data_IF_762214394936
#
_entry.id   IF_762214394936
#
_cell.length_a   1.000
_cell.length_b   1.000
_cell.length_c   1.000
_cell.angle_alpha   90.00
_cell.angle_beta   90.00
_cell.angle_gamma   90.00
#
_symmetry.space_group_name_H-M   'P 1'
#
loop_
_entity.id
_entity.type
_entity.pdbx_description
1 polymer ?
#
# COMPACT_ATOMS: atom_id res chain seq x y z
N UNK A 1 -10.14 16.63 -10.34
CA UNK A 1 -8.90 16.23 -9.58
C UNK A 1 -9.00 14.74 -9.16
N UNK A 2 -8.06 14.19 -9.65
CA UNK A 2 -7.79 12.77 -8.97
C UNK A 2 -7.51 12.59 -7.45
N UNK A 3 -8.36 11.66 -6.71
CA UNK A 3 -8.05 12.48 -5.17
C UNK A 3 -7.82 11.23 -4.51
N UNK A 4 -7.06 10.24 -3.90
CA UNK A 4 -6.69 9.06 -3.49
C UNK A 4 -5.77 8.88 -2.29
N UNK A 5 -6.95 7.27 -1.66
CA UNK A 5 -6.53 7.29 -0.26
C UNK A 5 -5.02 5.95 -0.10
N UNK A 6 -4.15 6.36 1.04
CA UNK A 6 -3.21 5.75 0.75
C UNK A 6 -2.94 5.34 2.28
N UNK A 7 -2.62 3.84 2.67
CA UNK A 7 -3.11 3.76 4.01
C UNK A 7 -1.14 3.27 4.36
N UNK A 8 -0.98 3.65 5.87
CA UNK A 8 0.61 3.59 5.95
C UNK A 8 0.85 4.77 5.06
N UNK A 9 0.39 5.87 5.11
CA UNK A 9 1.19 7.16 3.84
C UNK A 9 1.80 7.68 5.13
N UNK A 10 2.51 7.19 6.33
CA UNK A 10 3.16 8.34 6.98
C UNK A 10 4.59 7.90 7.07
N UNK A 11 5.12 6.85 6.42
CA UNK A 11 6.91 6.33 6.25
C UNK A 11 6.98 5.43 5.19
N UNK A 12 8.07 5.12 4.77
CA UNK A 12 8.64 4.20 3.93
C UNK A 12 8.14 4.33 2.21
N UNK A 13 7.20 3.05 1.62
CA UNK A 13 6.72 3.45 0.56
C UNK A 13 5.47 4.03 0.32
N UNK A 14 4.55 3.78 1.51
CA UNK A 14 3.57 5.06 1.68
C UNK A 14 3.68 6.02 1.28
N UNK A 15 5.07 6.33 2.45
CA UNK A 15 5.38 8.08 1.91
C UNK A 15 5.59 8.42 0.79
N UNK A 16 6.29 7.62 0.33
CA UNK A 16 7.00 7.93 -1.13
C UNK A 16 6.22 7.70 -2.72
N UNK A 17 5.08 6.46 -2.25
CA UNK A 17 4.08 6.79 -2.96
C UNK A 17 3.28 8.00 -3.05
N UNK A 18 2.87 8.78 -1.74
CA UNK A 18 1.83 10.16 -1.56
C UNK A 18 2.72 11.11 -2.42
N UNK A 19 4.01 11.20 -1.86
CA UNK A 19 4.65 11.97 -2.42
C UNK A 19 4.81 12.04 -4.04
N UNK A 20 4.92 10.70 -4.77
CA UNK A 20 4.95 10.84 -6.23
C UNK A 20 3.32 10.93 -7.07
N UNK A 21 2.46 10.58 -6.07
CA UNK A 21 1.10 11.14 -6.47
C UNK A 21 0.62 12.38 -6.56
N UNK A 22 1.14 13.04 -5.23
CA UNK A 22 0.87 14.36 -5.70
C UNK A 22 1.81 15.20 -6.91
N UNK A 23 3.15 14.83 -6.99
CA UNK A 23 3.73 15.24 -8.11
C UNK A 23 2.96 15.48 -9.63
N UNK A 24 2.02 14.02 -9.16
CA UNK A 24 1.95 14.30 -10.73
C UNK A 24 -0.06 14.75 -10.63
N UNK A 25 -0.26 15.57 -9.53
CA UNK A 25 -1.60 16.57 -9.12
C UNK A 25 -2.46 15.58 -8.79
N UNK A 26 -1.97 14.37 -8.37
CA UNK A 26 -2.77 14.04 -7.33
C UNK A 26 -3.14 14.67 -6.15
N UNK A 27 -4.59 14.32 -5.40
CA UNK A 27 -4.82 14.97 -4.22
C UNK A 27 -4.82 13.39 -3.32
N UNK A 28 -4.16 13.68 -1.98
CA UNK A 28 -4.04 12.61 -1.33
C UNK A 28 -4.30 12.69 -0.27
N UNK A 29 -5.31 11.97 0.49
CA UNK A 29 -5.67 11.18 2.02
C UNK A 29 -4.60 10.23 2.10
N UNK A 30 -3.72 10.49 3.40
CA UNK A 30 -3.12 9.48 3.40
C UNK A 30 -3.35 8.84 5.05
N UNK A 31 -3.03 7.68 5.49
CA UNK A 31 -3.24 7.42 6.65
C UNK A 31 -2.08 7.14 7.60
N UNK A 32 -2.12 6.93 9.06
CA UNK A 32 -1.50 6.87 9.93
C UNK A 32 -1.92 5.72 11.26
N UNK A 33 -1.38 5.11 12.09
CA UNK A 33 -2.09 4.62 12.90
C UNK A 33 -1.73 5.13 14.43
N UNK A 34 -0.48 5.45 14.66
CA UNK A 34 0.07 5.90 16.19
C UNK A 34 1.20 7.06 16.05
N UNK A 35 1.50 7.12 14.69
CA UNK A 35 2.56 8.76 14.37
C UNK A 35 2.00 9.56 13.68
N UNK A 36 1.62 10.35 14.38
CA UNK A 36 0.55 11.51 13.52
C UNK A 36 1.92 12.31 13.33
N UNK A 37 2.56 12.47 13.78
CA UNK A 37 4.01 13.72 13.29
C UNK A 37 4.52 13.34 12.66
N UNK A 38 4.42 11.81 12.08
CA UNK A 38 5.39 11.40 10.71
C UNK A 38 4.62 11.83 9.29
N UNK A 39 3.35 11.78 10.00
CA UNK A 39 2.29 11.94 8.55
C UNK A 39 2.00 13.05 8.64
N UNK A 40 2.02 14.12 9.32
CA UNK A 40 1.81 15.75 9.27
C UNK A 40 3.05 16.05 8.59
N UNK A 41 4.69 15.92 8.51
CA UNK A 41 5.70 15.88 7.72
C UNK A 41 5.26 15.36 6.46
N UNK A 42 4.79 14.65 5.91
CA UNK A 42 4.38 14.26 4.59
C UNK A 42 3.59 15.05 4.22
N UNK A 43 2.62 15.40 4.61
CA UNK A 43 1.53 16.25 4.14
C UNK A 43 2.27 17.62 4.32
N UNK A 44 2.64 18.41 4.89
CA UNK A 44 3.37 19.67 4.81
C UNK A 44 4.57 19.26 3.72
N UNK A 45 5.14 18.24 3.37
CA UNK A 45 6.40 18.10 2.30
C UNK A 45 5.36 18.18 0.90
N UNK A 46 4.27 17.75 0.89
CA UNK A 46 3.54 17.58 -0.26
C UNK A 46 3.02 19.22 -0.88
N UNK A 47 2.57 19.51 0.49
CA UNK A 47 1.83 21.48 0.65
C UNK A 47 3.10 21.98 -0.22
N UNK A 48 4.21 21.73 0.72
CA UNK A 48 5.58 22.71 -0.14
C UNK A 48 5.77 22.58 -1.42
N UNK A 49 6.20 21.26 -2.14
CA UNK A 49 5.40 21.02 -3.39
C UNK A 49 4.46 21.51 -4.23
N UNK A 50 3.71 22.01 -3.45
CA UNK A 50 2.00 22.83 -3.99
C UNK A 50 1.48 21.71 -4.25
N UNK A 51 1.21 20.73 -3.61
CA UNK A 51 0.21 19.36 -3.95
C UNK A 51 -0.71 20.02 -2.78
N UNK A 52 -1.71 19.11 -2.63
CA UNK A 52 -2.50 18.76 -1.39
C UNK A 52 -3.04 17.78 -0.71
N UNK A 53 -2.60 17.55 0.57
CA UNK A 53 -2.64 15.90 0.96
C UNK A 53 -3.20 16.45 2.47
N UNK A 54 -4.17 15.34 2.90
CA UNK A 54 -4.78 15.48 4.23
C UNK A 54 -4.25 14.08 5.00
N UNK A 55 -4.13 14.10 6.33
CA UNK A 55 -3.44 12.80 7.28
C UNK A 55 -4.97 11.66 7.86
N UNK A 56 -5.22 10.99 7.98
CA UNK A 56 -6.13 10.59 8.72
C UNK A 56 -6.04 9.48 9.54
N UNK A 57 -6.22 9.26 10.58
CA UNK A 57 -5.77 7.92 11.52
C UNK A 57 -6.41 6.49 10.99
N UNK A 58 -5.80 5.68 10.91
CA UNK A 58 -6.43 4.33 10.59
C UNK A 58 -5.94 3.22 11.17
N UNK A 59 -6.59 2.58 11.95
CA UNK A 59 -6.18 1.36 12.35
C UNK A 59 -6.11 0.10 11.11
N UNK A 60 -5.45 -0.53 9.97
CA UNK A 60 -6.26 -1.22 9.52
C UNK A 60 -6.65 -2.83 9.95
N UNK A 61 -6.24 -3.26 10.98
CA UNK A 61 -5.93 -4.05 11.51
C UNK A 61 -7.86 -4.38 12.92
N UNK A 62 -8.27 -3.43 12.48
CA UNK A 62 -9.82 -3.04 13.36
C UNK A 62 -10.36 -2.75 12.02
N UNK A 63 -11.25 -3.77 11.70
CA UNK A 63 -12.30 -3.76 10.54
C UNK A 63 -13.49 -3.04 11.06
N UNK A 64 -14.05 -3.10 12.32
CA UNK A 64 -15.03 -2.31 12.52
C UNK A 64 -15.15 -0.60 12.78
N UNK A 65 -13.70 -0.32 12.89
CA UNK A 65 -13.52 1.13 12.66
C UNK A 65 -14.14 2.01 11.27
N UNK A 66 -13.70 0.98 9.85
CA UNK A 66 -13.96 1.39 8.99
C UNK A 66 -15.32 2.33 8.12
N UNK A 67 -16.19 2.35 9.08
CA UNK A 67 -17.70 2.88 8.78
C UNK A 67 -17.03 4.00 9.22
N UNK A 68 -16.63 4.31 10.79
CA UNK A 68 -16.66 5.78 10.62
C UNK A 68 -15.09 6.46 9.95
N UNK A 69 -14.45 5.63 9.70
CA UNK A 69 -12.69 6.14 8.50
C UNK A 69 -13.86 6.77 7.25
N UNK A 70 -14.55 6.11 6.94
CA UNK A 70 -15.34 6.16 5.84
C UNK A 70 -16.18 7.66 5.46
N UNK A 71 -16.89 7.82 7.13
CA UNK A 71 -17.25 9.29 6.91
C UNK A 71 -16.21 10.24 7.47
N UNK A 72 -15.23 9.74 7.65
CA UNK A 72 -13.96 11.17 8.18
C UNK A 72 -13.37 11.43 6.54
N UNK A 73 -13.10 10.51 5.58
CA UNK A 73 -12.78 10.44 4.40
C UNK A 73 -13.83 11.23 3.37
N UNK A 74 -15.13 11.22 3.91
CA UNK A 74 -16.31 11.81 2.81
C UNK A 74 -15.91 13.16 3.51
N UNK A 75 -15.70 13.75 4.77
CA UNK A 75 -16.03 14.92 5.35
C UNK A 75 -14.55 15.39 4.83
N UNK A 76 -13.23 14.79 4.36
CA UNK A 76 -11.65 15.32 3.68
C UNK A 76 -12.06 15.65 2.32
N UNK A 77 -12.93 14.97 1.55
CA UNK A 77 -13.05 15.24 0.03
C UNK A 77 -13.75 16.47 0.45
N UNK A 78 -14.97 16.84 0.89
CA UNK A 78 -15.53 17.86 0.55
C UNK A 78 -14.77 18.64 1.29
N UNK A 79 -14.43 19.14 2.46
CA UNK A 79 -14.01 20.14 2.83
C UNK A 79 -12.39 20.64 2.03
N UNK A 80 -11.53 19.64 1.76
CA UNK A 80 -10.50 20.13 0.94
C UNK A 80 -10.23 20.48 -0.60
N UNK A 81 -11.11 19.50 -1.00
CA UNK A 81 -11.13 19.85 -2.85
C UNK A 81 -12.81 19.83 -3.17
N UNK A 82 -13.92 19.67 -2.43
CA UNK A 82 -14.84 20.06 -3.17
C UNK A 82 -15.43 18.66 -4.00
N UNK A 83 -14.89 17.97 -3.04
CA UNK A 83 -15.30 16.56 -4.09
C UNK A 83 -15.80 15.19 -3.07
N UNK A 84 -16.74 14.46 -3.43
CA UNK A 84 -17.63 13.26 -3.33
C UNK A 84 -16.91 12.30 -3.51
N UNK A 85 -16.12 11.72 -4.59
CA UNK A 85 -15.21 10.30 -4.84
C UNK A 85 -14.00 10.40 -4.90
N UNK A 86 -13.23 9.29 -4.94
CA UNK A 86 -12.40 8.86 -4.57
C UNK A 86 -11.84 8.49 -6.20
N UNK A 87 -10.37 8.31 -6.82
CA UNK A 87 -10.21 7.83 -8.43
C UNK A 87 -9.20 6.78 -7.93
N UNK A 88 -8.81 6.45 -6.36
CA UNK A 88 -7.91 5.38 -6.09
C UNK A 88 -7.69 5.14 -4.81
N UNK A 89 -7.04 3.99 -4.68
CA UNK A 89 -6.90 3.36 -3.54
C UNK A 89 -5.99 2.35 -3.21
N UNK A 90 -4.72 2.50 -2.44
CA UNK A 90 -3.59 1.79 -2.04
C UNK A 90 -3.31 1.33 -0.72
N UNK A 91 -3.95 0.09 -0.71
CA UNK A 91 -3.70 -0.63 0.44
C UNK A 91 -2.52 -1.25 0.71
N UNK A 92 -1.04 -0.45 1.46
CA UNK A 92 -0.08 -0.71 1.65
C UNK A 92 0.06 -0.46 2.93
N UNK A 93 -0.81 -0.37 3.78
CA UNK A 93 -0.27 -0.17 5.71
C UNK A 93 0.06 -1.80 5.83
N UNK A 94 1.12 -1.70 6.59
CA UNK A 94 1.42 -3.37 7.18
C UNK A 94 2.52 -3.24 7.83
N UNK A 95 2.74 -4.38 8.71
CA UNK A 95 4.32 -4.44 9.20
C UNK A 95 4.93 -5.79 9.58
N UNK A 96 5.74 -5.92 9.67
CA UNK A 96 7.02 -7.29 9.39
C UNK A 96 6.84 -7.67 10.79
N UNK A 97 7.11 -9.10 10.88
CA UNK A 97 7.25 -10.09 11.86
C UNK A 97 8.17 -11.37 11.99
N UNK A 98 8.92 -11.46 12.05
CA UNK A 98 9.98 -12.58 12.17
C UNK A 98 9.96 -13.59 13.08
N UNK A 99 9.37 -14.52 13.06
CA UNK A 99 9.39 -15.85 14.03
C UNK A 99 8.95 -17.39 13.28
N UNK A 100 9.94 -18.02 13.53
CA UNK A 100 9.84 -19.84 12.75
C UNK A 100 8.35 -20.59 13.01
N UNK A 101 7.94 -21.09 12.02
CA UNK A 101 6.82 -21.63 11.98
C UNK A 101 6.40 -21.77 12.96
N UNK A 102 7.08 -23.19 13.85
CA UNK A 102 6.80 -23.43 15.39
C UNK A 102 6.58 -22.61 16.31
N UNK A 103 7.25 -21.45 16.49
CA UNK A 103 6.91 -20.47 17.23
C UNK A 103 6.19 -19.07 17.42
N UNK A 104 5.11 -19.60 15.77
CA UNK A 104 4.17 -18.31 15.62
C UNK A 104 2.93 -18.83 16.50
N UNK A 105 2.33 -18.08 17.60
CA UNK A 105 1.08 -17.89 18.07
C UNK A 105 0.34 -17.83 17.21
N UNK A 106 -1.11 -17.69 17.75
CA UNK A 106 -2.53 -18.08 17.12
C UNK A 106 -2.32 -16.10 17.19
N UNK A 107 -2.36 -15.14 18.44
CA UNK A 107 -2.18 -13.70 18.31
C UNK A 107 -1.63 -13.04 17.31
N UNK A 108 -0.57 -13.68 17.10
CA UNK A 108 0.56 -13.23 15.68
C UNK A 108 0.55 -13.49 14.67
N UNK A 109 -0.37 -14.64 14.22
CA UNK A 109 -1.28 -15.03 12.90
C UNK A 109 -2.08 -13.91 12.54
N UNK A 110 -2.92 -13.80 13.81
CA UNK A 110 -4.38 -13.31 13.51
C UNK A 110 -3.88 -11.63 13.42
N UNK A 111 -3.14 -11.22 14.24
CA UNK A 111 -2.64 -9.99 13.80
C UNK A 111 -1.70 -9.71 12.48
N UNK A 112 -1.08 -10.41 12.01
CA UNK A 112 -1.02 -10.58 10.29
C UNK A 112 -2.07 -10.60 9.75
N UNK A 113 -2.81 -11.44 9.66
CA UNK A 113 -4.09 -11.73 8.94
C UNK A 113 -4.99 -10.18 8.91
N UNK A 114 -5.36 -10.33 10.34
CA UNK A 114 -5.99 -8.84 10.04
C UNK A 114 -5.51 -7.63 9.36
N UNK A 115 -4.17 -7.68 9.37
CA UNK A 115 -3.79 -5.97 8.58
C UNK A 115 -3.24 -6.70 7.36
N UNK A 116 -2.73 -7.73 6.86
CA UNK A 116 -2.64 -7.72 5.27
C UNK A 116 -3.60 -8.35 4.77
N UNK A 117 -4.64 -9.29 5.16
CA UNK A 117 -5.38 -9.49 4.10
C UNK A 117 -6.71 -9.45 4.15
N UNK A 118 -7.45 -9.29 5.45
CA UNK A 118 -8.87 -9.09 6.25
C UNK A 118 -8.89 -6.94 6.35
N UNK A 119 -7.91 -6.81 6.61
CA UNK A 119 -8.07 -5.04 6.16
C UNK A 119 -8.15 -4.78 5.06
N UNK A 120 -7.66 -5.02 4.19
CA UNK A 120 -7.08 -4.89 2.84
C UNK A 120 -8.68 -5.05 2.21
N UNK A 121 -9.13 -6.18 2.22
CA UNK A 121 -10.20 -6.77 1.70
C UNK A 121 -11.61 -5.79 2.69
N UNK A 122 -11.76 -5.73 3.55
CA UNK A 122 -12.75 -4.90 4.28
C UNK A 122 -12.92 -3.58 3.91
N UNK A 123 -11.81 -2.68 4.32
CA UNK A 123 -11.40 -1.21 3.93
C UNK A 123 -11.95 -0.93 2.34
N UNK A 124 -11.79 -1.98 1.61
CA UNK A 124 -11.77 -1.94 -0.31
C UNK A 124 -13.46 -1.89 -0.36
N UNK A 125 -14.10 -2.90 0.63
CA UNK A 125 -15.87 -3.08 0.53
C UNK A 125 -16.38 -1.46 1.19
N UNK A 126 -15.55 -0.98 1.84
CA UNK A 126 -16.48 0.29 3.31
C UNK A 126 -15.82 1.12 2.04
N UNK A 127 -14.92 1.28 1.71
CA UNK A 127 -14.86 2.61 0.28
C UNK A 127 -15.32 2.41 -0.68
N UNK A 128 -15.29 1.24 -1.64
CA UNK A 128 -16.09 1.22 -2.78
C UNK A 128 -17.25 1.79 -3.26
N UNK A 129 -18.30 2.39 -2.16
CA UNK A 129 -19.12 3.46 -2.99
C UNK A 129 -18.33 4.25 -3.49
N UNK A 130 -17.30 5.30 -2.57
CA UNK A 130 -17.13 5.78 -2.96
C UNK A 130 -15.89 6.31 -4.35
N UNK A 131 -15.75 5.08 -4.60
CA UNK A 131 -14.88 4.84 -6.04
C UNK A 131 -15.15 5.42 -6.96
N UNK A 132 -14.91 6.12 -8.00
CA UNK A 132 -15.36 6.85 -9.22
C UNK A 132 -15.05 5.56 -10.17
N UNK A 133 -16.37 5.33 -10.98
CA UNK A 133 -15.83 4.76 -12.57
C UNK A 133 -14.50 5.14 -13.00
N UNK A 134 -13.87 4.06 -13.46
CA UNK A 134 -12.45 3.73 -14.29
C UNK A 134 -10.97 4.11 -12.57
N UNK A 135 -11.65 4.38 -11.76
CA UNK A 135 -10.84 4.32 -10.29
C UNK A 135 -9.74 3.00 -10.51
N UNK A 136 -8.78 3.49 -9.72
CA UNK A 136 -7.85 2.11 -9.65
C UNK A 136 -7.46 1.93 -8.02
N UNK A 137 -7.21 0.42 -7.89
CA UNK A 137 -6.70 -0.08 -6.75
C UNK A 137 -5.41 -0.91 -6.79
N UNK A 138 -4.36 -0.16 -5.80
CA UNK A 138 -3.24 -0.93 -5.64
C UNK A 138 -2.82 -1.49 -4.63
N UNK A 139 -3.14 -3.07 -4.65
CA UNK A 139 -2.56 -3.90 -3.34
C UNK A 139 -1.03 -4.18 -3.38
N UNK A 140 -0.46 -3.82 -2.07
CA UNK A 140 1.11 -4.10 -1.95
C UNK A 140 1.28 -4.95 -1.07
N UNK A 141 1.97 -6.13 -2.30
CA UNK A 141 2.22 -7.43 -1.43
C UNK A 141 3.97 -7.26 -1.20
N UNK A 142 4.16 -8.92 -1.79
CA UNK A 142 5.92 -8.67 -1.21
C UNK A 142 6.50 -10.09 -2.29
N UNK A 143 7.57 -9.95 -2.79
CA UNK A 143 8.51 -10.14 -3.07
C UNK A 143 8.02 -12.01 -2.38
N UNK A 144 7.97 -12.03 -1.07
CA UNK A 144 8.27 -13.18 -0.43
C UNK A 144 6.79 -14.33 -0.77
N UNK A 145 5.66 -13.46 -1.97
CA UNK A 145 4.62 -14.79 -2.19
C UNK A 145 5.87 -15.88 -3.68
N UNK A 146 6.73 -15.15 -3.93
CA UNK A 146 7.32 -15.89 -4.81
C UNK A 146 8.82 -16.72 -4.56
N UNK A 147 9.33 -15.70 -3.47
CA UNK A 147 11.03 -16.26 -2.48
C UNK A 147 10.53 -17.12 -1.13
N UNK A 148 10.59 -18.18 -0.88
CA UNK A 148 10.69 -18.81 0.18
C UNK A 148 11.69 -17.91 1.59
N UNK A 149 11.32 -17.40 2.58
CA UNK A 149 11.99 -16.53 3.57
C UNK A 149 11.62 -17.46 4.59
N UNK A 150 12.88 -17.96 5.54
CA UNK A 150 12.36 -18.67 6.83
C UNK A 150 12.03 -17.31 7.72
N UNK A 151 11.28 -17.59 8.16
CA UNK A 151 10.61 -16.77 9.59
C UNK A 151 9.58 -15.72 9.24
N UNK A 152 8.83 -15.78 8.07
CA UNK A 152 8.10 -15.05 7.74
C UNK A 152 7.14 -15.86 6.78
N UNK A 153 6.82 -17.05 6.98
CA UNK A 153 5.63 -17.48 6.57
C UNK A 153 4.33 -17.44 6.43
N UNK A 154 3.55 -16.79 7.81
CA UNK A 154 1.82 -16.40 7.79
C UNK A 154 1.82 -14.99 6.99
N UNK A 155 2.99 -14.16 7.09
CA UNK A 155 3.32 -12.44 6.12
C UNK A 155 3.07 -12.95 4.94
N UNK A 156 4.15 -13.78 4.14
CA UNK A 156 4.05 -14.56 3.37
C UNK A 156 2.81 -15.19 2.49
N UNK A 157 2.02 -15.73 3.13
CA UNK A 157 0.82 -16.44 3.10
C UNK A 157 -0.35 -15.54 2.98
N UNK A 158 -0.61 -14.80 3.87
CA UNK A 158 -1.25 -13.32 3.59
C UNK A 158 -0.71 -12.91 2.54
N UNK A 159 -0.06 -12.13 2.31
CA UNK A 159 0.38 -11.36 0.83
C UNK A 159 0.02 -12.04 -0.75
N UNK A 160 0.48 -13.94 -0.60
CA UNK A 160 -0.40 -14.29 -1.39
C UNK A 160 -1.93 -14.52 -1.72
N UNK A 161 -2.51 -14.27 -0.77
CA UNK A 161 -4.04 -14.05 -0.36
C UNK A 161 -4.14 -12.91 -0.97
N UNK A 162 -3.58 -11.94 -0.86
CA UNK A 162 -3.80 -10.45 -1.51
C UNK A 162 -3.85 -10.59 -2.95
N UNK A 163 -2.83 -11.09 -3.37
CA UNK A 163 -2.73 -10.90 -4.54
C UNK A 163 -4.29 -12.05 -5.31
N UNK A 164 -4.02 -12.94 -5.26
CA UNK A 164 -5.47 -13.97 -5.06
C UNK A 164 -6.79 -13.04 -5.38
N UNK A 165 -6.68 -12.58 -4.11
CA UNK A 165 -7.85 -10.94 -4.09
C UNK A 165 -7.76 -9.87 -4.88
N UNK A 166 -6.76 -10.05 -5.22
CA UNK A 166 -6.57 -8.66 -6.55
C UNK A 166 -7.36 -8.74 -7.32
N UNK A 167 -6.96 -10.15 -8.30
CA UNK A 167 -7.47 -10.72 -9.55
C UNK A 167 -8.66 -10.76 -9.20
N UNK A 168 -9.79 -11.37 -8.11
CA UNK A 168 -10.70 -11.16 -8.11
C UNK A 168 -12.09 -9.89 -7.99
N UNK A 169 -11.51 -9.19 -7.16
CA UNK A 169 -11.42 -7.74 -6.99
C UNK A 169 -11.94 -6.95 -8.76
N UNK A 170 -10.32 -7.13 -9.63
CA UNK A 170 -10.29 -6.69 -10.72
C UNK A 170 -11.66 -7.33 -11.32
N UNK A 171 -11.88 -8.80 -11.40
CA UNK A 171 -13.09 -9.43 -12.41
C UNK A 171 -14.58 -8.45 -11.49
N UNK A 172 -14.76 -8.75 -10.14
CA UNK A 172 -15.71 -8.22 -9.70
C UNK A 172 -15.82 -6.34 -10.34
N UNK A 173 -15.06 -5.94 -9.76
CA UNK A 173 -15.60 -3.95 -10.56
C UNK A 173 -15.03 -3.66 -11.87
N UNK A 174 -14.46 -4.77 -12.12
CA UNK A 174 -14.77 -4.34 -13.90
C UNK A 174 -15.66 -3.78 -14.38
N UNK A 175 -16.82 -4.16 -14.75
CA UNK A 175 -18.08 -3.79 -14.94
C UNK A 175 -18.17 -1.80 -14.74
N UNK A 176 -17.51 -1.48 -13.29
CA UNK A 176 -17.31 0.07 -13.30
C UNK A 176 -16.06 0.59 -14.04
N UNK A 177 -15.13 -0.42 -14.58
CA UNK A 177 -14.03 0.04 -15.12
C UNK A 177 -13.25 0.12 -13.78
N UNK A 178 -13.00 -0.21 -12.80
CA UNK A 178 -12.16 0.28 -11.61
C UNK A 178 -11.08 -1.36 -12.30
N UNK A 179 -10.57 -0.28 -11.84
CA UNK A 179 -8.61 -1.59 -12.41
C UNK A 179 -7.87 -1.73 -10.73
N UNK A 180 -7.89 -3.32 -10.78
CA UNK A 180 -6.96 -3.81 -9.13
C UNK A 180 -5.75 -4.33 -9.90
N UNK A 181 -4.71 -3.79 -9.65
CA UNK A 181 -2.84 -4.33 -9.39
C UNK A 181 -2.86 -4.38 -8.24
N UNK A 182 -1.65 -5.73 -8.44
CA UNK A 182 -0.95 -6.19 -6.78
C UNK A 182 0.66 -5.22 -7.29
N UNK A 183 1.37 -4.84 -6.47
CA UNK A 183 2.64 -4.61 -6.54
C UNK A 183 3.40 -5.10 -5.21
N UNK A 184 4.43 -5.96 -6.37
CA UNK A 184 5.60 -6.99 -5.14
C UNK A 184 6.76 -6.37 -5.17
N UNK A 185 6.97 -5.41 -4.38
CA UNK A 185 8.39 -5.08 -3.89
C UNK A 185 9.56 -5.93 -3.07
N UNK A 186 10.34 -6.41 -3.72
CA UNK A 186 11.75 -7.02 -3.50
C UNK A 186 11.95 -6.49 -2.20
N UNK A 187 13.36 -6.62 -2.06
CA UNK A 187 14.14 -5.68 -0.79
C UNK A 187 14.08 -4.26 -1.06
N UNK A 188 13.53 -3.70 -0.34
CA UNK A 188 13.64 -2.02 -0.10
C UNK A 188 13.92 -1.62 1.26
N UNK A 189 14.54 -0.28 1.12
CA UNK A 189 15.04 -0.05 2.52
C UNK A 189 14.25 1.16 2.97
N UNK A 190 13.52 0.21 4.22
CA UNK A 190 12.13 0.24 4.78
C UNK A 190 12.41 0.27 6.39
N UNK A 191 12.13 0.71 7.18
CA UNK A 191 11.85 -0.12 9.02
C UNK A 191 10.70 -1.02 9.01
N UNK A 192 10.58 -1.66 8.21
CA UNK A 192 9.46 -3.35 8.16
C UNK A 192 10.41 -3.88 8.87
N UNK A 193 10.22 -4.49 9.79
CA UNK A 193 10.50 -5.72 10.41
C UNK A 193 11.77 -5.26 11.42
N UNK A 194 12.49 -3.98 11.63
CA UNK A 194 13.22 -3.42 12.12
C UNK A 194 14.50 -2.95 11.32
N UNK A 195 14.17 -2.84 9.97
CA UNK A 195 15.03 -2.02 9.05
C UNK A 195 16.08 -2.88 8.73
N UNK A 196 17.20 -2.55 7.88
CA UNK A 196 18.38 -3.21 7.41
C UNK A 196 19.47 -2.88 8.22
N UNK A 197 20.34 -3.91 8.86
CA UNK A 197 21.64 -3.41 9.05
C UNK A 197 22.51 -3.59 7.60
N UNK A 198 23.66 -2.87 7.78
CA UNK A 198 24.76 -3.03 6.28
C UNK A 198 24.99 -4.49 6.01
N UNK A 199 25.41 -5.24 7.21
CA UNK A 199 25.25 -6.83 6.59
C UNK A 199 24.39 -7.15 5.80
N UNK A 200 23.08 -7.09 6.39
CA UNK A 200 21.64 -7.82 5.94
C UNK A 200 21.24 -7.03 4.90
N UNK A 201 21.79 -5.56 4.36
CA UNK A 201 21.56 -4.91 3.26
C UNK A 201 22.51 -5.29 1.82
N UNK A 202 24.14 -5.81 2.49
CA UNK A 202 25.02 -6.36 1.43
C UNK A 202 24.25 -7.49 0.76
N UNK A 203 24.04 -8.14 1.68
CA UNK A 203 23.24 -9.73 1.18
C UNK A 203 22.26 -9.37 0.04
N UNK A 204 21.32 -8.87 0.31
CA UNK A 204 19.89 -8.38 -0.10
C UNK A 204 20.70 -7.63 -1.62
N UNK A 205 21.65 -6.92 -1.18
CA UNK A 205 22.26 -6.50 -2.63
C UNK A 205 22.60 -7.38 -3.77
N UNK A 206 23.31 -7.82 -3.00
CA UNK A 206 24.04 -9.37 -4.05
C UNK A 206 23.21 -10.15 -4.49
N UNK A 207 21.84 -10.36 -3.84
CA UNK A 207 20.79 -10.97 -4.59
C UNK A 207 20.07 -9.94 -5.38
N UNK A 208 20.15 -9.10 -5.78
CA UNK A 208 19.36 -8.09 -6.39
C UNK A 208 20.18 -7.83 -7.98
N UNK A 209 19.65 -8.05 -8.62
CA UNK A 209 20.38 -7.87 -10.46
C UNK A 209 21.31 -6.78 -10.71
N UNK A 210 20.32 -5.62 -10.23
CA UNK A 210 20.49 -4.14 -10.56
C UNK A 210 21.31 -3.96 -8.85
N UNK A 211 22.19 -4.77 -8.24
CA UNK A 211 22.96 -4.56 -7.45
C UNK A 211 22.90 -3.76 -5.69
N UNK A 212 21.63 -3.42 -5.56
CA UNK A 212 21.50 -2.79 -4.56
C UNK A 212 20.05 -3.12 -4.30
N UNK A 213 19.63 -2.94 -2.86
CA UNK A 213 18.32 -3.00 -2.34
C UNK A 213 17.84 -1.60 -2.91
N UNK A 214 15.93 -1.43 -3.18
CA UNK A 214 15.67 -0.61 -3.86
C UNK A 214 15.26 0.64 -2.64
N UNK A 215 15.24 1.37 -3.42
CA UNK A 215 14.09 2.88 -2.26
C UNK A 215 12.59 2.76 -2.30
N UNK A 216 12.26 3.38 -1.19
CA UNK A 216 11.26 3.59 -1.13
C UNK A 216 10.58 4.09 -2.51
N UNK A 217 11.21 5.11 -3.06
CA UNK A 217 10.51 5.84 -3.99
C UNK A 217 10.72 4.56 -5.52
N UNK A 218 11.63 4.24 -5.46
CA UNK A 218 11.49 2.95 -6.95
C UNK A 218 9.93 2.50 -6.50
N UNK A 219 9.49 2.44 -6.09
CA UNK A 219 8.29 1.71 -5.63
C UNK A 219 7.14 2.22 -5.89
N UNK A 220 7.22 3.84 -5.05
CA UNK A 220 6.04 4.99 -4.59
C UNK A 220 5.87 5.50 -7.01
N UNK A 221 6.94 5.67 -7.34
CA UNK A 221 6.80 5.68 -8.49
C UNK A 221 6.21 4.87 -9.52
N UNK A 222 6.36 3.24 -9.35
CA UNK A 222 5.18 2.36 -9.93
C UNK A 222 3.74 2.84 -9.26
N UNK A 223 4.06 2.95 -8.62
CA UNK A 223 2.32 3.16 -7.55
C UNK A 223 1.59 3.96 -8.23
N UNK A 224 2.35 5.27 -8.09
CA UNK A 224 1.91 6.57 -9.05
C UNK A 224 1.45 6.57 -10.44
N UNK A 225 2.08 5.48 -11.06
CA UNK A 225 1.70 5.59 -12.33
C UNK A 225 0.67 4.25 -12.49
N UNK A 226 0.58 3.53 -12.10
CA UNK A 226 -0.62 2.30 -11.43
C UNK A 226 -2.02 3.07 -11.46
N UNK A 227 -2.09 4.38 -10.66
CA UNK A 227 -3.12 5.37 -10.34
C UNK A 227 -3.74 5.54 -11.41
N UNK A 228 -2.57 6.45 -12.43
CA UNK A 228 -2.82 7.49 -13.50
C UNK A 228 -3.38 6.21 -14.77
N UNK A 229 -4.45 7.48 -15.30
CA UNK A 229 -4.96 6.66 -16.69
C UNK A 229 -4.48 6.12 -17.70
N UNK A 230 -2.45 6.18 -17.74
CA UNK A 230 -1.69 6.13 -18.52
C UNK A 230 -1.92 4.47 -18.73
N UNK A 231 -1.61 3.76 -17.27
CA UNK A 231 -1.76 2.45 -17.30
C UNK A 231 -3.77 2.05 -17.47
N UNK A 232 -4.27 2.67 -18.15
CA UNK A 232 -5.47 2.07 -18.65
C UNK A 232 -5.95 0.89 -18.83
N UNK A 233 -4.97 0.30 -19.61
CA UNK A 233 -5.24 -1.80 -19.73
C UNK A 233 -4.58 -2.43 -18.85
N UNK A 234 -3.80 -2.15 -18.17
CA UNK A 234 -3.12 -2.59 -16.92
C UNK A 234 -4.39 -3.20 -15.75
N UNK A 235 -4.94 -4.30 -15.73
CA UNK A 235 -5.81 -4.99 -14.37
C UNK A 235 -5.30 -6.35 -14.40
N UNK A 236 -5.47 -6.86 -12.96
CA UNK A 236 -5.62 -8.07 -12.73
C UNK A 236 -4.01 -8.51 -12.56
N UNK A 237 -3.01 -7.53 -12.44
CA UNK A 237 -1.74 -8.33 -12.82
C UNK A 237 -0.66 -7.97 -11.29
N UNK A 238 0.06 -9.04 -10.90
CA UNK A 238 1.37 -8.31 -9.94
C UNK A 238 2.60 -8.20 -10.40
N UNK A 239 2.80 -6.93 -10.25
CA UNK A 239 3.95 -6.00 -10.80
C UNK A 239 5.29 -6.04 -9.67
N UNK A 240 5.74 -6.99 -9.88
CA UNK A 240 7.14 -6.90 -9.40
C UNK A 240 7.69 -5.63 -9.46
N UNK A 241 8.41 -5.15 -8.18
CA UNK A 241 9.20 -4.09 -8.49
C UNK A 241 10.46 -4.29 -7.45
N UNK A 242 11.37 -4.81 -7.52
CA UNK A 242 12.61 -5.97 -6.74
C UNK A 242 14.02 -5.58 -7.62
N UNK A 243 14.16 -4.80 -8.58
CA UNK A 243 15.53 -4.65 -9.33
C UNK A 243 15.82 -6.19 -9.80
N UNK A 244 15.14 -7.17 -10.01
CA UNK A 244 15.89 -8.50 -9.99
C UNK A 244 16.16 -9.30 -8.59
N UNK A 245 15.30 -9.10 -7.59
CA UNK A 245 15.54 -9.75 -6.53
C UNK A 245 15.85 -11.47 -6.70
N UNK A 246 15.95 -12.01 -6.46
CA UNK A 246 16.42 -13.16 -7.09
C UNK A 246 15.81 -14.22 -7.76
N UNK A 247 15.88 -13.94 -9.50
CA UNK A 247 15.19 -14.44 -10.25
C UNK A 247 15.76 -15.48 -11.14
#
# INVERSE_FOLDING_TARGET
MHIIVITGGSRGIGAAAAIEAAKRGMGVILTYNTNAAAADRVVAAIGAAGGKAVALRLDVGDADSFGAFKDAVIDALAATWGATTLQGLVNNAGYGLFNPIENVTAAQFDGLMNVHLKGPFFLTQALLPLLAPGAAIVNLTSATTRVATAGVAPYAAFKGGLEVLSRYMAKEFGARGIRVNAVSPGAIRTELGGGLNEAFETMLAGQTALGRVGEPEDVGRVIATLLSPDTGWVNAQTIEVGGGYII
#
